data_IF_857306379571
#
_entry.id   IF_857306379571
#
_cell.length_a   1.000
_cell.length_b   1.000
_cell.length_c   1.000
_cell.angle_alpha   90.00
_cell.angle_beta   90.00
_cell.angle_gamma   90.00
#
_symmetry.space_group_name_H-M   'P 1'
#
loop_
_entity.id
_entity.type
_entity.pdbx_description
1 polymer ?
#
# COMPACT_ATOMS: atom_id res chain seq x y z
N UNK A 1 18.43 21.60 -27.90
CA UNK A 1 17.35 21.40 -26.97
C UNK A 1 16.47 22.67 -27.00
N UNK A 2 15.26 22.36 -26.83
CA UNK A 2 14.17 23.44 -26.87
C UNK A 2 14.45 24.14 -25.75
N UNK A 3 13.88 25.13 -25.53
CA UNK A 3 14.09 26.34 -24.26
C UNK A 3 12.65 25.93 -23.82
N UNK A 4 12.73 25.65 -22.30
CA UNK A 4 10.84 25.89 -21.60
C UNK A 4 11.14 26.35 -20.39
N UNK A 5 10.41 27.39 -20.20
CA UNK A 5 10.46 28.41 -19.28
C UNK A 5 8.86 27.60 -18.03
N UNK A 6 9.00 26.92 -17.21
CA UNK A 6 8.05 26.38 -16.39
C UNK A 6 7.81 27.23 -14.97
N UNK A 7 6.93 27.28 -14.70
CA UNK A 7 6.39 28.20 -13.41
C UNK A 7 6.12 26.76 -12.37
N UNK A 8 7.09 26.65 -11.62
CA UNK A 8 6.93 25.81 -10.44
C UNK A 8 6.33 26.23 -9.18
N UNK A 9 5.77 24.69 -7.99
CA UNK A 9 5.82 25.72 -6.88
C UNK A 9 7.06 25.80 -6.02
N UNK A 10 7.75 25.97 -4.92
CA UNK A 10 8.55 26.89 -4.05
C UNK A 10 9.10 25.04 -3.81
N UNK A 11 8.30 24.15 -3.35
CA UNK A 11 7.88 22.64 -2.87
C UNK A 11 9.47 22.07 -4.00
N UNK A 12 8.88 22.24 -5.55
CA UNK A 12 9.72 21.23 -6.60
C UNK A 12 10.77 21.93 -6.30
N UNK A 13 10.65 23.72 -6.96
CA UNK A 13 11.99 24.21 -6.85
C UNK A 13 12.98 23.12 -5.90
N UNK A 14 12.83 23.56 -4.52
CA UNK A 14 14.19 22.98 -3.10
C UNK A 14 14.47 21.95 -3.62
N UNK A 15 13.24 21.00 -3.81
CA UNK A 15 13.74 19.47 -3.98
C UNK A 15 14.71 19.03 -5.51
N UNK A 16 14.30 20.05 -6.46
CA UNK A 16 15.37 20.12 -7.56
C UNK A 16 16.87 20.32 -7.17
N UNK A 17 16.63 21.70 -5.97
CA UNK A 17 18.49 21.87 -5.62
C UNK A 17 18.63 21.37 -5.07
N UNK A 18 18.03 20.54 -3.93
CA UNK A 18 18.49 19.59 -3.41
C UNK A 18 19.39 18.43 -3.80
N UNK A 19 18.25 17.97 -5.20
CA UNK A 19 19.07 17.01 -5.74
C UNK A 19 20.24 17.77 -6.79
N UNK A 20 20.33 18.89 -7.28
CA UNK A 20 21.78 19.39 -7.68
C UNK A 20 22.74 19.58 -6.25
N UNK A 21 22.84 19.76 -5.60
CA UNK A 21 23.56 19.92 -4.57
C UNK A 21 24.21 18.19 -4.27
N UNK A 22 23.10 17.57 -3.76
CA UNK A 22 23.50 16.34 -3.38
C UNK A 22 24.45 15.66 -4.51
N UNK A 23 24.11 15.95 -6.29
CA UNK A 23 25.28 15.32 -6.72
C UNK A 23 26.48 15.71 -6.77
N UNK A 24 26.75 17.44 -6.24
CA UNK A 24 28.00 18.41 -6.32
C UNK A 24 28.76 17.25 -5.13
N UNK A 25 27.86 17.25 -4.02
CA UNK A 25 28.29 16.58 -3.06
C UNK A 25 29.55 15.13 -3.23
N UNK A 26 28.64 14.45 -4.03
CA UNK A 26 29.07 13.26 -4.83
C UNK A 26 29.99 13.45 -5.64
N UNK A 27 30.87 14.67 -5.82
CA UNK A 27 31.80 14.90 -6.84
C UNK A 27 31.86 15.02 -8.16
N UNK A 28 30.41 15.12 -8.33
CA UNK A 28 30.38 15.25 -9.94
C UNK A 28 30.74 16.98 -9.90
N UNK A 29 31.59 17.10 -11.41
CA UNK A 29 31.56 18.38 -11.57
C UNK A 29 30.96 19.32 -11.77
N UNK A 30 31.19 20.66 -11.69
CA UNK A 30 29.79 21.60 -11.85
C UNK A 30 29.57 22.21 -13.03
N UNK A 31 30.19 21.85 -13.75
CA UNK A 31 30.06 22.09 -15.39
C UNK A 31 28.96 21.16 -15.78
N UNK A 32 28.70 19.67 -15.40
CA UNK A 32 28.06 18.64 -15.67
C UNK A 32 26.78 18.58 -14.94
N UNK A 33 26.34 19.40 -14.36
CA UNK A 33 25.34 19.62 -13.38
C UNK A 33 24.88 20.91 -12.94
N UNK A 34 23.71 21.42 -13.42
CA UNK A 34 22.91 22.39 -13.31
C UNK A 34 21.34 22.24 -12.88
N UNK A 35 20.34 23.16 -12.47
CA UNK A 35 19.44 23.31 -12.33
C UNK A 35 18.48 22.63 -13.54
N UNK A 36 18.97 23.39 -14.95
CA UNK A 36 18.29 23.35 -16.34
C UNK A 36 18.23 21.39 -16.10
N UNK A 37 20.11 20.83 -16.54
CA UNK A 37 19.80 19.91 -16.71
C UNK A 37 19.54 18.43 -15.81
N UNK A 38 19.15 18.89 -14.60
CA UNK A 38 18.69 18.19 -13.74
C UNK A 38 17.13 18.57 -14.32
N UNK A 39 16.23 19.74 -14.03
CA UNK A 39 15.17 19.90 -14.37
C UNK A 39 14.81 18.82 -15.38
N UNK A 40 15.35 18.74 -17.04
CA UNK A 40 15.40 18.77 -18.18
C UNK A 40 15.38 16.77 -17.77
N UNK A 41 16.13 16.30 -17.18
CA UNK A 41 16.07 15.00 -16.72
C UNK A 41 14.66 14.72 -15.97
N UNK A 42 14.31 14.83 -15.20
CA UNK A 42 13.18 14.94 -14.50
C UNK A 42 11.97 15.19 -15.18
N UNK A 43 11.76 16.00 -16.49
CA UNK A 43 10.96 15.93 -17.09
C UNK A 43 10.86 14.93 -18.38
N UNK A 44 11.83 14.47 -18.70
CA UNK A 44 11.86 13.06 -19.25
C UNK A 44 11.52 11.90 -18.85
N UNK A 45 12.39 11.59 -17.62
CA UNK A 45 12.14 11.11 -16.59
C UNK A 45 9.81 10.58 -16.29
N UNK A 46 9.87 11.42 -16.11
CA UNK A 46 8.14 12.11 -15.82
C UNK A 46 7.60 11.75 -17.11
N UNK A 47 7.70 12.40 -18.46
CA UNK A 47 6.90 11.43 -19.25
C UNK A 47 7.55 10.16 -19.71
N UNK A 48 8.46 9.51 -19.60
CA UNK A 48 8.50 7.93 -19.60
C UNK A 48 7.17 7.18 -18.62
N UNK A 49 7.46 8.34 -17.18
CA UNK A 49 6.55 7.51 -16.38
C UNK A 49 5.05 7.55 -16.82
N UNK A 50 4.59 8.49 -17.05
CA UNK A 50 3.26 9.30 -17.54
C UNK A 50 2.77 8.06 -18.60
N UNK A 51 4.04 7.62 -19.82
CA UNK A 51 3.70 7.25 -20.87
C UNK A 51 3.20 5.60 -20.40
N UNK A 52 3.90 5.64 -19.47
CA UNK A 52 3.69 3.67 -18.89
C UNK A 52 3.07 3.38 -17.97
N UNK A 53 2.22 4.63 -17.10
CA UNK A 53 0.72 4.57 -17.17
C UNK A 53 -0.10 4.77 -17.71
N UNK A 54 0.29 5.49 -18.90
CA UNK A 54 -0.84 5.17 -20.17
C UNK A 54 -1.31 4.19 -20.48
N UNK A 55 -0.21 3.46 -20.47
CA UNK A 55 0.14 2.05 -21.62
C UNK A 55 -0.98 1.01 -20.45
N UNK A 56 -1.11 1.10 -19.15
CA UNK A 56 -1.29 0.75 -18.09
C UNK A 56 -2.87 1.28 -18.07
N UNK A 57 -3.65 1.99 -18.95
CA UNK A 57 -4.79 1.63 -18.75
C UNK A 57 -6.30 0.64 -18.82
N UNK A 58 -5.29 -0.61 -17.44
CA UNK A 58 -6.46 -1.52 -17.08
C UNK A 58 -6.94 -0.77 -16.03
N UNK A 59 -8.04 -0.75 -15.80
CA UNK A 59 -8.97 -0.22 -15.41
C UNK A 59 -9.07 0.53 -14.01
N UNK A 60 -9.45 1.60 -13.96
CA UNK A 60 -8.79 3.15 -12.91
C UNK A 60 -9.62 2.09 -11.60
N UNK A 61 -8.90 1.97 -10.37
CA UNK A 61 -9.33 1.48 -9.18
C UNK A 61 -10.90 1.44 -8.70
N UNK A 62 -11.62 0.58 -8.79
CA UNK A 62 -12.53 0.23 -8.60
C UNK A 62 -13.22 0.23 -7.49
N UNK A 63 -13.39 1.12 -6.58
CA UNK A 63 -13.35 0.48 -5.07
C UNK A 63 -14.81 0.15 -4.75
N UNK A 64 -15.62 -0.05 -5.59
CA UNK A 64 -16.98 -1.19 -5.39
C UNK A 64 -16.72 -2.10 -5.43
N UNK A 65 -15.81 -2.72 -6.51
CA UNK A 65 -15.90 -4.24 -6.99
C UNK A 65 -14.10 -4.67 -6.01
N UNK A 66 -13.45 -3.86 -5.20
CA UNK A 66 -12.63 -3.89 -4.38
C UNK A 66 -13.41 -4.26 -2.95
N UNK A 67 -14.36 -3.41 -2.52
CA UNK A 67 -15.00 -3.51 -1.63
C UNK A 67 -15.84 -5.25 -1.52
N UNK A 68 -16.01 -5.49 -2.43
CA UNK A 68 -17.21 -6.26 -2.84
C UNK A 68 -16.28 -7.60 -2.41
N UNK A 69 -15.17 -7.50 -2.91
CA UNK A 69 -14.60 -8.58 -3.68
C UNK A 69 -13.38 -9.16 -1.84
N UNK A 70 -13.01 -7.81 -0.88
CA UNK A 70 -12.67 -7.78 0.22
C UNK A 70 -13.67 -8.34 0.93
N UNK A 71 -14.97 -8.05 1.03
CA UNK A 71 -16.16 -8.33 1.79
C UNK A 71 -16.57 -9.45 1.74
N UNK A 72 -16.30 -10.67 0.39
CA UNK A 72 -16.65 -11.48 0.17
C UNK A 72 -15.17 -12.69 0.27
N UNK A 73 -14.10 -12.16 0.32
CA UNK A 73 -13.16 -12.70 1.04
C UNK A 73 -12.93 -12.87 2.47
N UNK A 74 -13.34 -12.16 3.52
CA UNK A 74 -13.38 -11.81 4.83
C UNK A 74 -14.74 -12.53 5.16
N UNK A 75 -15.85 -12.93 5.08
CA UNK A 75 -17.16 -13.96 4.66
C UNK A 75 -17.15 -15.05 4.91
N UNK A 76 -16.38 -15.70 3.93
CA UNK A 76 -15.69 -16.96 3.34
C UNK A 76 -14.60 -17.03 4.61
N UNK A 77 -13.75 -16.77 4.56
CA UNK A 77 -12.74 -17.04 5.61
C UNK A 77 -13.25 -17.02 7.46
N UNK A 78 -14.41 -15.67 7.74
CA UNK A 78 -14.86 -15.79 8.94
C UNK A 78 -16.29 -17.68 9.06
N UNK A 79 -16.76 -17.85 7.91
CA UNK A 79 -17.59 -18.62 7.62
C UNK A 79 -16.51 -20.12 7.47
N UNK A 80 -15.43 -20.15 7.25
CA UNK A 80 -14.90 -21.32 6.82
C UNK A 80 -13.75 -21.66 8.49
N UNK A 81 -13.81 -20.64 9.10
CA UNK A 81 -12.86 -20.41 10.42
C UNK A 81 -13.64 -20.76 11.58
N UNK A 82 -15.13 -20.50 11.33
CA UNK A 82 -16.09 -21.15 12.34
C UNK A 82 -16.16 -22.45 12.16
N UNK A 83 -15.88 -22.84 11.25
CA UNK A 83 -16.72 -24.93 10.91
C UNK A 83 -14.86 -25.30 11.90
N UNK A 84 -14.28 -24.18 10.88
CA UNK A 84 -12.97 -25.27 11.56
C UNK A 84 -12.47 -25.30 13.12
N UNK A 85 -12.89 -24.48 13.57
CA UNK A 85 -13.05 -23.89 15.35
C UNK A 85 -14.20 -24.99 15.94
N UNK A 86 -15.39 -25.27 15.02
CA UNK A 86 -16.12 -26.77 15.76
C UNK A 86 -15.44 -27.61 15.16
N UNK A 87 -14.64 -27.87 14.32
CA UNK A 87 -14.13 -29.23 14.80
C UNK A 87 -12.48 -29.31 15.39
N UNK A 88 -12.14 -28.65 15.33
CA UNK A 88 -11.15 -28.45 16.29
C UNK A 88 -11.73 -28.63 18.05
N UNK A 89 -12.60 -27.72 18.18
CA UNK A 89 -13.88 -27.98 19.74
C UNK A 89 -13.89 -29.75 19.61
N UNK A 90 -14.19 -31.07 18.51
CA UNK A 90 -14.08 -32.25 18.77
C UNK A 90 -12.40 -33.15 19.06
N UNK A 91 -11.60 -32.60 18.83
CA UNK A 91 -10.54 -33.27 19.03
C UNK A 91 -10.08 -33.74 20.30
N UNK A 92 -10.06 -35.10 20.08
CA UNK A 92 -9.41 -35.70 21.07
C UNK A 92 -8.59 -35.41 22.01
N UNK A 93 -7.87 -34.44 21.64
CA UNK A 93 -6.10 -33.79 22.02
C UNK A 93 -6.74 -32.98 22.98
N UNK A 94 -7.62 -31.95 22.84
CA UNK A 94 -8.53 -31.07 23.59
C UNK A 94 -9.48 -31.36 24.66
N UNK A 95 -10.10 -32.73 24.26
CA UNK A 95 -11.09 -32.98 24.98
C UNK A 95 -11.15 -33.23 26.41
N UNK A 96 -11.77 -32.90 27.39
CA UNK A 96 -11.84 -32.06 28.90
C UNK A 96 -11.01 -31.19 29.52
N UNK A 97 -10.74 -30.30 28.41
CA UNK A 97 -10.22 -28.89 28.52
C UNK A 97 -11.10 -28.01 28.25
N UNK A 98 -11.54 -27.29 29.48
CA UNK A 98 -12.13 -26.57 29.58
C UNK A 98 -12.31 -24.99 28.69
N UNK A 99 -11.02 -24.79 28.37
CA UNK A 99 -10.59 -23.59 27.53
C UNK A 99 -10.62 -23.72 25.92
N UNK A 100 -11.06 -25.12 25.27
CA UNK A 100 -10.81 -25.67 24.69
C UNK A 100 -12.73 -26.21 23.91
N UNK A 101 -13.63 -25.87 25.24
CA UNK A 101 -15.07 -26.19 25.10
C UNK A 101 -15.49 -25.03 24.02
N UNK A 102 -16.54 -25.50 23.16
CA UNK A 102 -17.05 -24.62 22.26
C UNK A 102 -18.35 -23.57 22.79
N UNK A 103 -18.59 -23.89 23.65
CA UNK A 103 -19.45 -22.84 24.71
C UNK A 103 -18.45 -21.56 24.41
N UNK A 104 -17.08 -21.96 25.68
CA UNK A 104 -16.40 -20.74 25.92
C UNK A 104 -15.83 -20.41 25.09
N UNK A 105 -15.48 -20.41 24.00
CA UNK A 105 -14.56 -20.50 22.86
C UNK A 105 -15.18 -19.34 22.49
N UNK A 106 -16.53 -19.72 21.94
CA UNK A 106 -17.76 -18.85 21.19
C UNK A 106 -17.86 -17.53 22.09
N UNK A 107 -17.94 -17.69 23.76
CA UNK A 107 -18.02 -16.52 24.57
C UNK A 107 -16.87 -15.77 24.33
N UNK A 108 -16.04 -16.32 24.61
CA UNK A 108 -14.51 -15.17 24.67
C UNK A 108 -14.56 -14.40 23.20
N UNK A 109 -14.41 -15.55 22.13
CA UNK A 109 -14.42 -14.53 20.67
C UNK A 109 -15.63 -12.98 20.78
N UNK A 110 -17.17 -13.47 20.95
CA UNK A 110 -17.79 -12.76 20.97
C UNK A 110 -17.90 -11.30 21.97
N UNK A 111 -16.73 -11.44 23.30
CA UNK A 111 -16.55 -10.78 24.13
C UNK A 111 -15.76 -9.92 23.44
N UNK A 112 -14.76 -10.22 22.93
CA UNK A 112 -13.47 -9.95 22.38
C UNK A 112 -13.95 -8.93 21.26
N UNK A 113 -14.90 -9.82 19.87
CA UNK A 113 -14.97 -8.95 19.15
C UNK A 113 -15.99 -7.84 19.18
N UNK A 114 -16.59 -7.56 20.32
CA UNK A 114 -17.63 -6.91 21.03
C UNK A 114 -16.87 -5.28 21.72
N UNK A 115 -15.70 -5.60 22.24
CA UNK A 115 -14.94 -4.93 22.68
C UNK A 115 -13.78 -4.23 21.87
N UNK A 116 -13.45 -4.52 20.68
CA UNK A 116 -12.83 -3.75 19.79
C UNK A 116 -13.91 -3.58 18.61
N UNK A 117 -14.80 -3.35 18.69
CA UNK A 117 -16.00 -2.62 17.62
C UNK A 117 -16.46 -1.50 19.24
N UNK A 118 -16.68 -1.44 19.98
CA UNK A 118 -16.85 -0.22 20.78
C UNK A 118 -15.60 1.37 20.62
#
# INVERSE_FOLDING_TARGET
>A
MAKVNVYISNEVHNKITAIVEKRRQEGARDKDISFSGTSSMLLELGLRVYEAQMERKESPFNQTEFNKVLLENVLKTQSSVAKILGIGSLSPHVAGNPKFEYANMVEDIKEKVSSEME
#
